data_IF_198593008781
#
_entry.id   IF_198593008781
#
_cell.length_a   1.000
_cell.length_b   1.000
_cell.length_c   1.000
_cell.angle_alpha   90.00
_cell.angle_beta   90.00
_cell.angle_gamma   90.00
#
_symmetry.space_group_name_H-M   'P 1'
#
loop_
_entity.id
_entity.type
_entity.pdbx_description
1 polymer ?
#
# COMPACT_ATOMS: atom_id res chain seq x y z
N UNK A 1 1.30 -6.26 14.14
CA UNK A 1 0.38 -6.32 14.08
C UNK A 1 -0.29 -4.68 13.30
N UNK A 2 -0.33 -3.78 14.13
CA UNK A 2 -0.76 -2.33 14.41
C UNK A 2 0.08 -1.35 13.36
N UNK A 3 1.05 -1.60 13.28
CA UNK A 3 2.06 -1.21 11.64
C UNK A 3 0.96 -1.02 10.61
N UNK A 4 1.10 -2.58 10.57
CA UNK A 4 0.36 -2.90 9.16
C UNK A 4 -0.65 -2.06 8.71
N UNK A 5 -1.52 -1.68 9.68
CA UNK A 5 -2.70 -0.95 9.23
C UNK A 5 -2.32 0.33 8.58
N UNK A 6 -1.14 0.78 9.16
CA UNK A 6 -0.92 2.24 9.05
C UNK A 6 0.16 2.49 7.51
N UNK A 7 0.36 1.02 6.50
CA UNK A 7 0.93 1.02 5.69
C UNK A 7 -0.06 1.67 4.67
N UNK A 8 -1.30 0.92 4.99
CA UNK A 8 -2.43 1.22 3.57
C UNK A 8 -3.22 2.67 3.50
N UNK A 9 -2.53 2.91 4.94
CA UNK A 9 -3.08 4.69 5.14
C UNK A 9 -2.05 5.60 4.31
N UNK A 10 -1.13 4.91 4.86
CA UNK A 10 0.05 6.16 3.89
C UNK A 10 0.39 6.49 2.09
N UNK A 11 0.55 4.56 2.13
CA UNK A 11 0.07 4.24 0.75
C UNK A 11 -1.23 5.29 -0.20
N UNK A 12 -2.07 5.39 0.32
CA UNK A 12 -3.00 6.16 -0.43
C UNK A 12 -2.68 7.76 -0.08
N UNK A 13 -2.48 8.10 1.30
CA UNK A 13 -1.98 9.32 1.45
C UNK A 13 -1.08 9.87 0.02
N UNK A 14 0.10 9.10 0.00
CA UNK A 14 0.96 9.24 -1.25
C UNK A 14 0.63 9.59 -2.67
N UNK A 15 -0.90 8.54 -2.74
CA UNK A 15 -1.13 8.77 -4.06
C UNK A 15 -2.56 10.15 -3.89
N UNK A 16 -3.13 10.81 -2.96
CA UNK A 16 -3.70 11.96 -2.68
C UNK A 16 -3.03 13.02 -2.81
N UNK A 17 -2.02 12.73 -2.26
CA UNK A 17 -0.96 14.11 -2.30
C UNK A 17 -0.59 14.54 -3.91
N UNK A 18 -0.05 13.60 -4.28
CA UNK A 18 0.32 13.76 -6.20
C UNK A 18 -1.31 14.06 -6.88
N UNK A 19 -2.53 13.89 -6.32
CA UNK A 19 -3.72 14.21 -6.72
C UNK A 19 -3.67 15.91 -6.65
N UNK A 20 -3.77 16.13 -4.71
CA UNK A 20 -3.37 17.77 -4.94
C UNK A 20 -2.55 18.44 -5.68
N UNK A 21 -1.13 17.98 -5.35
CA UNK A 21 -0.37 18.62 -6.88
C UNK A 21 -0.46 19.16 -8.09
N UNK A 22 -1.35 18.04 -8.49
CA UNK A 22 -1.91 17.96 -9.74
C UNK A 22 -2.96 19.03 -10.02
N UNK A 23 -3.76 19.15 -8.64
CA UNK A 23 -5.08 20.28 -9.00
C UNK A 23 -4.36 21.79 -9.02
N UNK A 24 -3.17 21.66 -8.63
CA UNK A 24 -2.10 23.65 -8.23
C UNK A 24 -2.63 23.41 -6.48
N UNK A 25 -3.08 22.50 -5.47
CA UNK A 25 -2.80 22.84 -4.60
C UNK A 25 -2.20 22.11 -3.57
N UNK A 26 -1.14 23.01 -3.31
CA UNK A 26 0.33 22.24 -2.44
C UNK A 26 0.31 22.48 -0.92
N UNK A 27 -0.87 23.43 -0.76
CA UNK A 27 -0.70 23.82 0.71
C UNK A 27 -1.54 23.34 1.49
N UNK A 28 -3.02 22.66 1.25
CA UNK A 28 -3.29 21.94 1.88
C UNK A 28 -3.17 20.59 1.90
N UNK A 29 -2.53 19.93 1.21
CA UNK A 29 -1.99 18.21 1.93
C UNK A 29 -0.52 18.80 2.87
N UNK A 30 0.13 19.63 2.44
CA UNK A 30 0.93 20.54 3.72
C UNK A 30 0.45 20.27 5.07
N UNK A 31 -0.47 21.07 4.92
CA UNK A 31 -0.77 21.55 6.32
C UNK A 31 -1.25 20.39 6.83
N UNK A 32 -1.94 19.73 6.20
CA UNK A 32 -2.78 18.27 7.04
C UNK A 32 -1.94 17.06 7.75
N UNK A 33 -0.65 17.42 6.87
CA UNK A 33 0.76 15.88 7.05
C UNK A 33 1.70 16.57 8.07
N UNK A 34 1.05 18.13 8.24
CA UNK A 34 2.16 18.54 9.63
C UNK A 34 1.11 18.35 10.88
N UNK A 35 -0.48 18.82 10.81
CA UNK A 35 -1.28 18.56 12.10
C UNK A 35 -0.83 17.11 12.13
N UNK A 36 -1.10 16.21 10.91
CA UNK A 36 -0.96 14.84 11.74
C UNK A 36 0.57 14.16 11.84
N UNK A 37 1.10 14.49 11.64
CA UNK A 37 2.83 14.59 12.55
C UNK A 37 2.58 15.29 13.62
N UNK A 38 2.03 16.12 13.70
CA UNK A 38 1.86 16.84 15.18
C UNK A 38 1.16 15.76 16.38
N UNK A 39 -0.06 15.62 15.55
CA UNK A 39 -0.80 14.72 16.44
C UNK A 39 -0.35 13.59 16.71
N UNK A 40 0.82 12.89 15.48
CA UNK A 40 1.59 11.55 16.02
C UNK A 40 2.32 11.29 17.19
N UNK A 41 2.98 12.81 17.19
CA UNK A 41 4.23 13.24 18.37
C UNK A 41 3.64 13.17 19.47
N UNK A 42 2.50 14.10 19.71
CA UNK A 42 1.59 14.09 20.94
C UNK A 42 1.33 12.73 21.35
N UNK A 43 0.50 12.27 20.72
CA UNK A 43 -0.18 11.06 20.81
C UNK A 43 0.83 10.05 21.29
N UNK A 44 2.44 9.79 20.64
CA UNK A 44 2.77 8.75 20.53
C UNK A 44 3.90 9.01 22.46
N UNK A 45 4.32 10.09 22.22
CA UNK A 45 4.32 10.86 23.76
C UNK A 45 3.32 10.50 24.79
N UNK A 46 2.42 10.95 24.31
CA UNK A 46 1.17 10.74 25.83
C UNK A 46 1.07 8.79 25.88
N UNK A 47 0.92 8.03 24.91
CA UNK A 47 1.07 6.51 25.00
C UNK A 47 2.30 5.60 25.51
N UNK A 48 3.45 6.78 25.19
CA UNK A 48 4.50 6.11 25.87
C UNK A 48 4.93 6.44 27.38
N UNK A 49 4.61 7.36 27.91
CA UNK A 49 4.88 8.25 29.17
C UNK A 49 4.06 8.12 30.37
N UNK A 50 2.58 8.16 30.02
CA UNK A 50 1.56 8.66 30.71
C UNK A 50 1.36 6.89 30.74
N UNK A 51 0.49 6.28 29.52
CA UNK A 51 -0.27 4.97 30.10
C UNK A 51 1.06 3.49 30.15
N UNK A 52 1.88 3.96 29.81
CA UNK A 52 3.37 3.02 29.79
C UNK A 52 3.31 1.69 28.95
N UNK A 53 2.47 2.03 27.85
CA UNK A 53 2.34 1.13 26.77
C UNK A 53 3.53 0.74 25.68
N UNK A 54 4.55 1.41 26.31
CA UNK A 54 5.78 1.37 25.47
C UNK A 54 6.00 1.83 24.10
N UNK A 55 6.51 0.54 23.53
CA UNK A 55 6.92 0.32 22.47
C UNK A 55 5.56 0.48 21.51
N UNK A 56 4.50 -0.60 21.86
CA UNK A 56 3.39 -0.49 21.24
C UNK A 56 2.49 -0.16 21.46
N UNK A 57 2.75 1.52 21.89
CA UNK A 57 1.73 2.55 22.62
C UNK A 57 2.00 3.73 21.14
N UNK A 58 3.41 3.73 20.56
CA UNK A 58 4.02 4.42 19.84
C UNK A 58 3.80 3.62 18.22
N UNK A 59 3.57 2.38 18.13
CA UNK A 59 2.51 1.80 16.84
C UNK A 59 1.35 2.04 16.57
N UNK A 60 0.47 1.92 17.82
CA UNK A 60 -1.05 2.62 17.96
C UNK A 60 -0.95 4.35 16.89
N UNK A 61 -0.40 4.95 18.01
CA UNK A 61 -0.19 6.09 17.51
C UNK A 61 0.13 6.76 16.20
N UNK A 62 1.24 6.48 15.38
CA UNK A 62 1.78 6.09 14.06
C UNK A 62 -0.05 6.11 13.37
N UNK A 63 -0.08 4.50 14.08
CA UNK A 63 -1.26 3.68 12.94
C UNK A 63 -2.51 4.95 12.67
N UNK A 64 -2.94 5.28 13.96
CA UNK A 64 -3.86 6.24 14.21
C UNK A 64 -3.87 7.62 13.22
N UNK A 65 -2.78 8.09 13.80
CA UNK A 65 -2.09 9.31 12.85
C UNK A 65 -2.28 9.45 11.57
N UNK A 66 -1.46 8.11 10.97
CA UNK A 66 -1.71 7.59 8.98
C UNK A 66 -3.60 7.55 8.86
N UNK A 67 -3.83 7.23 9.52
CA UNK A 67 -5.69 7.05 9.55
C UNK A 67 -6.52 8.47 9.51
N UNK A 68 -6.07 9.05 10.54
CA UNK A 68 -6.54 10.29 10.28
C UNK A 68 -6.15 11.29 9.24
N UNK A 69 -4.97 11.55 9.04
CA UNK A 69 -4.35 11.94 7.88
C UNK A 69 -4.50 11.54 6.63
N UNK A 70 -4.95 10.17 6.01
CA UNK A 70 -5.27 9.91 4.90
C UNK A 70 -6.99 9.92 4.62
N UNK A 71 -7.86 9.68 6.01
CA UNK A 71 -9.27 10.51 5.84
C UNK A 71 -9.37 11.78 5.71
N UNK A 72 -8.73 12.70 6.51
CA UNK A 72 -9.28 14.02 6.36
C UNK A 72 -8.91 14.29 4.89
N UNK A 73 -7.65 14.49 4.38
CA UNK A 73 -7.05 14.61 2.81
C UNK A 73 -7.88 14.04 1.93
N UNK A 74 -8.51 12.57 2.38
CA UNK A 74 -9.97 12.09 0.79
C UNK A 74 -10.93 12.48 1.19
N UNK A 75 -11.11 13.22 2.22
CA UNK A 75 -12.68 14.16 2.67
C UNK A 75 -12.51 15.50 2.19
N UNK A 76 -11.48 15.99 1.90
CA UNK A 76 -11.02 17.26 1.38
C UNK A 76 -11.03 17.06 0.02
N UNK A 77 -10.50 16.11 -0.79
CA UNK A 77 -10.31 15.81 -2.41
C UNK A 77 -11.91 15.64 -2.71
N UNK A 78 -12.47 15.00 -1.83
CA UNK A 78 -13.74 15.13 -2.22
C UNK A 78 -14.88 16.30 -2.41
N UNK A 79 -14.77 16.78 -1.17
CA UNK A 79 -15.37 18.50 -1.78
C UNK A 79 -14.86 19.13 -3.14
N UNK A 80 -13.60 18.59 -3.34
CA UNK A 80 -13.23 19.66 -4.27
C UNK A 80 -13.71 19.46 -5.78
N UNK A 81 -13.29 17.91 -6.12
CA UNK A 81 -13.41 17.01 -7.26
C UNK A 81 -14.93 16.31 -7.84
N UNK A 82 -15.39 16.51 -6.32
CA UNK A 82 -16.94 15.99 -6.73
C UNK A 82 -16.93 14.44 -7.34
N UNK A 83 -15.77 13.45 -6.94
CA UNK A 83 -15.81 11.69 -7.88
C UNK A 83 -17.06 10.84 -6.77
N UNK A 84 -17.75 9.78 -7.76
CA UNK A 84 -18.49 9.62 -7.10
C UNK A 84 -17.94 8.00 -6.25
N UNK A 85 -18.48 8.85 -4.62
CA UNK A 85 -17.57 7.59 -3.86
C UNK A 85 -18.40 6.16 -3.77
N UNK A 86 -19.35 5.77 -4.53
CA UNK A 86 -19.84 4.65 -4.91
C UNK A 86 -18.55 3.60 -5.55
N UNK A 87 -17.72 4.20 -6.51
CA UNK A 87 -17.26 4.03 -7.47
C UNK A 87 -16.10 4.07 -6.58
N UNK A 88 -15.35 4.11 -5.42
CA UNK A 88 -14.53 3.77 -4.44
C UNK A 88 -14.39 3.18 -3.33
N UNK A 89 -15.71 3.39 -2.93
CA UNK A 89 -16.40 2.23 -1.97
C UNK A 89 -16.27 1.11 -2.44
N UNK A 90 -17.06 0.43 -3.56
CA UNK A 90 -17.26 -0.77 -3.98
C UNK A 90 -15.99 -1.44 -4.30
N UNK A 91 -15.04 -1.25 -4.85
CA UNK A 91 -13.78 -1.46 -4.82
C UNK A 91 -12.71 -2.18 -3.51
N UNK A 92 -13.10 -1.24 -2.78
CA UNK A 92 -12.00 -0.87 -1.17
C UNK A 92 -13.01 -2.48 -0.58
N UNK A 93 -14.37 -2.13 -0.30
CA UNK A 93 -14.83 -3.13 0.08
C UNK A 93 -14.61 -4.62 -0.66
N UNK A 94 -14.53 -4.82 -2.04
CA UNK A 94 -14.13 -6.30 -2.24
C UNK A 94 -12.81 -6.30 -2.00
N UNK A 95 -11.51 -5.60 -1.90
CA UNK A 95 -10.33 -5.99 -1.77
C UNK A 95 -10.36 -6.17 0.06
N UNK A 96 -11.18 -5.52 0.64
CA UNK A 96 -11.37 -6.21 2.36
C UNK A 96 -11.83 -7.66 2.20
N UNK A 97 -12.79 -7.90 1.36
CA UNK A 97 -13.36 -8.90 1.78
C UNK A 97 -12.10 -10.21 1.19
N UNK A 98 -11.51 -10.06 -0.08
CA UNK A 98 -11.10 -10.50 -0.57
C UNK A 98 -9.30 -10.76 0.70
N UNK A 99 -8.96 -10.21 0.93
CA UNK A 99 -8.15 -9.58 2.05
C UNK A 99 -8.30 -10.51 3.34
N UNK A 100 -9.27 -10.64 3.98
CA UNK A 100 -9.83 -11.32 4.80
C UNK A 100 -9.90 -12.77 4.64
N UNK A 101 -10.59 -13.03 3.48
CA UNK A 101 -10.33 -14.41 2.64
C UNK A 101 -9.33 -15.22 2.75
N UNK A 102 -8.04 -14.55 2.34
CA UNK A 102 -6.59 -14.22 2.14
C UNK A 102 -6.20 -14.78 3.55
N UNK A 103 -6.87 -14.06 4.29
CA UNK A 103 -5.81 -14.30 5.83
C UNK A 103 -6.11 -15.72 6.45
N UNK A 104 -7.44 -15.88 6.21
CA UNK A 104 -8.53 -17.33 6.47
C UNK A 104 -7.79 -18.39 5.98
N UNK A 105 -7.70 -18.05 4.40
CA UNK A 105 -7.03 -19.60 3.64
C UNK A 105 -5.37 -19.87 4.32
N UNK A 106 -4.64 -18.77 4.12
CA UNK A 106 -3.35 -18.61 4.84
C UNK A 106 -3.20 -19.80 6.11
N UNK A 107 -4.32 -19.06 7.21
CA UNK A 107 -3.89 -20.19 8.36
C UNK A 107 -4.24 -21.34 8.15
N UNK A 108 -4.62 -22.19 7.39
CA UNK A 108 -4.29 -23.88 6.86
C UNK A 108 -2.72 -24.19 6.79
N UNK A 109 -2.27 -24.10 5.37
CA UNK A 109 -1.37 -23.94 4.97
C UNK A 109 0.01 -23.50 6.69
N UNK A 110 -0.20 -22.81 6.94
CA UNK A 110 0.43 -22.49 8.30
C UNK A 110 0.78 -23.19 9.31
N UNK A 111 -0.49 -23.59 9.60
CA UNK A 111 -0.97 -24.72 10.75
C UNK A 111 -0.51 -26.02 10.13
N UNK A 112 -0.39 -26.53 8.78
CA UNK A 112 -0.34 -27.92 7.93
C UNK A 112 1.32 -27.94 8.22
N UNK A 113 1.98 -26.73 7.30
CA UNK A 113 3.36 -27.07 6.98
C UNK A 113 4.34 -26.95 8.54
N UNK A 114 3.55 -26.17 9.42
CA UNK A 114 4.25 -26.02 11.15
C UNK A 114 4.32 -27.36 11.30
N UNK A 115 3.35 -27.86 11.17
CA UNK A 115 2.93 -29.61 11.82
C UNK A 115 3.95 -30.74 11.31
N UNK A 116 4.11 -30.72 9.90
CA UNK A 116 4.31 -31.74 9.35
C UNK A 116 5.90 -31.80 8.83
N UNK A 117 6.25 -30.70 8.74
CA UNK A 117 8.00 -30.42 7.65
C UNK A 117 9.22 -29.77 8.52
N UNK A 118 8.31 -28.79 8.77
CA UNK A 118 9.84 -27.70 9.88
C UNK A 118 9.95 -27.58 11.30
N UNK A 119 11.21 -28.32 11.40
CA UNK A 119 11.66 -27.72 12.83
C UNK A 119 12.17 -26.30 12.46
N UNK A 120 11.08 -25.35 13.46
CA UNK A 120 11.46 -24.11 13.38
C UNK A 120 12.46 -23.40 14.60
N UNK A 121 13.06 -24.03 15.28
CA UNK A 121 14.38 -23.70 15.20
C UNK A 121 15.25 -23.64 14.51
N UNK A 122 15.74 -23.94 12.91
CA UNK A 122 16.94 -24.15 12.21
C UNK A 122 16.37 -22.60 11.12
N UNK A 123 16.97 -21.69 11.08
CA UNK A 123 17.06 -20.04 9.58
C UNK A 123 16.50 -21.03 8.60
N UNK A 124 16.74 -21.92 7.93
CA UNK A 124 16.67 -22.52 6.38
C UNK A 124 15.11 -22.90 6.55
N UNK A 125 14.60 -23.72 7.15
CA UNK A 125 13.37 -24.17 7.30
C UNK A 125 12.55 -22.97 7.29
N UNK A 126 12.80 -21.96 8.28
CA UNK A 126 11.70 -20.80 8.64
C UNK A 126 11.78 -19.79 7.39
N UNK A 127 12.80 -19.87 6.39
CA UNK A 127 12.88 -18.84 5.07
C UNK A 127 12.01 -20.10 4.32
N UNK A 128 11.93 -21.30 3.72
CA UNK A 128 11.52 -22.15 3.11
C UNK A 128 9.86 -22.00 3.09
N UNK A 129 9.47 -21.97 4.51
CA UNK A 129 7.65 -21.94 4.85
C UNK A 129 7.58 -20.63 4.79
N UNK A 130 8.41 -19.31 4.55
CA UNK A 130 7.83 -18.20 4.81
C UNK A 130 7.35 -18.04 3.23
N UNK A 131 8.49 -18.60 2.13
CA UNK A 131 8.11 -18.43 0.99
C UNK A 131 7.01 -19.27 0.60
N UNK A 132 7.60 -20.45 0.81
CA UNK A 132 5.77 -21.23 0.71
C UNK A 132 4.46 -20.35 0.59
N UNK A 133 4.67 -20.08 2.15
CA UNK A 133 3.45 -19.37 2.57
C UNK A 133 3.07 -18.50 1.85
N UNK A 134 3.99 -17.46 2.02
CA UNK A 134 3.84 -16.33 0.64
C UNK A 134 3.17 -16.49 -0.39
N UNK A 135 3.78 -17.36 -1.45
CA UNK A 135 3.42 -18.08 -2.68
C UNK A 135 1.91 -18.58 -2.88
N UNK A 136 1.68 -19.48 -1.56
CA UNK A 136 0.08 -19.98 -1.84
C UNK A 136 -0.72 -18.64 -1.29
N UNK A 137 -0.40 -17.46 -0.47
CA UNK A 137 -1.16 -16.47 -0.44
C UNK A 137 -1.56 -15.40 -1.26
N UNK A 138 -0.05 -15.24 -2.48
CA UNK A 138 -0.49 -14.31 -3.13
C UNK A 138 -1.03 -14.73 -4.27
N UNK A 139 -1.44 -16.42 -4.27
CA UNK A 139 -2.45 -17.40 -5.53
C UNK A 139 -3.33 -17.12 -4.75
N UNK A 140 -3.91 -17.46 -3.73
CA UNK A 140 -5.29 -17.10 -3.36
C UNK A 140 -5.82 -15.59 -3.51
N UNK A 141 -4.84 -14.96 -2.80
CA UNK A 141 -5.17 -13.12 -3.04
C UNK A 141 -5.44 -13.05 -5.18
N UNK A 142 -4.78 -13.45 -5.75
CA UNK A 142 -5.13 -13.42 -6.86
C UNK A 142 -6.07 -13.75 -7.86
N UNK A 143 -6.07 -15.16 -7.44
CA UNK A 143 -7.55 -16.09 -7.70
C UNK A 143 -8.88 -15.10 -6.72
N UNK A 144 -9.09 -15.03 -5.75
CA UNK A 144 -10.01 -14.24 -4.98
C UNK A 144 -10.49 -13.18 -5.97
N UNK A 145 -9.02 -12.11 -5.91
CA UNK A 145 -9.13 -10.93 -6.80
C UNK A 145 -10.04 -10.88 -8.27
N UNK A 146 -9.66 -12.06 -9.12
CA UNK A 146 -10.17 -12.14 -10.19
C UNK A 146 -11.84 -12.89 -9.89
N UNK A 147 -11.79 -13.63 -9.32
CA UNK A 147 -13.16 -14.22 -8.59
C UNK A 147 -14.30 -13.38 -8.71
N UNK A 148 -13.61 -11.96 -7.39
CA UNK A 148 -14.56 -11.14 -7.64
C UNK A 148 -14.42 -9.58 -8.47
N UNK A 149 -14.21 -10.16 -9.56
CA UNK A 149 -13.77 -9.18 -10.58
C UNK A 149 -13.45 -7.65 -10.16
N UNK A 150 -12.42 -7.49 -9.43
CA UNK A 150 -11.95 -6.68 -9.11
C UNK A 150 -10.83 -5.66 -10.17
N UNK A 151 -11.91 -4.59 -10.68
CA UNK A 151 -11.18 -3.83 -11.88
C UNK A 151 -9.86 -3.13 -12.27
N UNK A 152 -9.84 -3.27 -10.59
CA UNK A 152 -7.86 -2.93 -10.37
C UNK A 152 -7.03 -3.82 -10.24
N UNK A 153 -7.30 -5.11 -10.29
CA UNK A 153 -6.60 -6.26 -11.08
C UNK A 153 -5.86 -6.29 -12.47
N UNK A 154 -7.02 -5.94 -13.46
CA UNK A 154 -7.03 -5.82 -14.73
C UNK A 154 -5.45 -4.11 -14.86
N UNK A 155 -5.79 -3.67 -13.93
CA UNK A 155 -4.74 -2.40 -14.61
C UNK A 155 -3.62 -2.80 -13.58
N UNK A 156 -3.41 -3.92 -12.75
CA UNK A 156 -2.24 -4.02 -11.80
C UNK A 156 -1.62 -5.28 -13.47
N UNK A 157 -2.37 -5.92 -13.87
CA UNK A 157 -2.12 -6.81 -14.54
C UNK A 157 -1.49 -6.13 -16.02
N UNK A 158 -1.86 -4.43 -15.78
CA UNK A 158 -1.47 -4.51 -17.27
C UNK A 158 -0.14 -3.48 -17.20
N UNK A 159 -0.24 -3.33 -15.52
CA UNK A 159 1.37 -2.22 -15.32
C UNK A 159 2.45 -3.40 -15.39
N UNK A 160 1.85 -4.84 -14.87
CA UNK A 160 3.13 -6.08 -14.85
C UNK A 160 3.25 -6.08 -16.15
N UNK A 161 2.42 -6.17 -17.42
CA UNK A 161 2.86 -6.42 -18.53
C UNK A 161 3.82 -5.35 -19.19
N UNK A 162 3.49 -3.92 -18.92
CA UNK A 162 4.59 -2.68 -19.15
C UNK A 162 5.53 -3.11 -18.56
N UNK A 163 5.95 -3.97 -17.23
CA UNK A 163 7.33 -4.07 -16.40
C UNK A 163 7.64 -4.99 -17.47
N UNK A 164 6.76 -5.79 -18.53
CA UNK A 164 8.05 -6.97 -19.47
C UNK A 164 8.59 -6.38 -20.28
N UNK A 165 7.96 -5.16 -20.73
CA UNK A 165 8.55 -4.37 -21.81
C UNK A 165 9.62 -3.47 -21.72
N UNK A 166 10.09 -3.35 -20.64
CA UNK A 166 10.98 -2.45 -20.38
C UNK A 166 12.24 -2.43 -21.53
N UNK A 167 12.78 -3.48 -22.12
CA UNK A 167 13.89 -3.98 -22.68
C UNK A 167 13.01 -3.10 -24.26
N UNK A 168 12.30 -2.79 -24.79
CA UNK A 168 11.44 -2.02 -25.76
C UNK A 168 11.35 -0.65 -25.78
N UNK A 169 11.26 -0.64 -24.30
CA UNK A 169 11.06 1.32 -24.16
C UNK A 169 12.94 1.42 -23.97
N UNK A 170 13.70 0.86 -23.52
CA UNK A 170 15.20 1.52 -23.77
C UNK A 170 15.71 1.03 -25.01
N UNK A 171 15.25 0.49 -25.99
CA UNK A 171 16.03 0.55 -27.79
C UNK A 171 14.80 1.60 -28.20
N UNK A 172 14.03 2.36 -27.80
CA UNK A 172 13.22 3.55 -28.39
C UNK A 172 13.93 4.84 -28.04
N UNK A 173 14.98 5.16 -27.29
CA UNK A 173 16.01 6.05 -26.97
C UNK A 173 17.22 6.01 -27.50
N UNK A 174 17.26 5.32 -28.86
CA UNK A 174 18.37 5.58 -29.86
C UNK A 174 18.48 6.94 -30.65
N UNK A 175 18.95 8.12 -29.61
CA UNK A 175 19.58 9.24 -30.72
C UNK A 175 18.80 10.22 -31.36
N UNK A 176 18.80 11.52 -31.11
CA UNK A 176 19.29 12.10 -32.06
C UNK A 176 20.70 13.09 -32.04
N UNK A 177 21.90 12.26 -32.72
CA UNK A 177 22.90 12.62 -32.79
C UNK A 177 23.04 12.88 -34.04
N UNK A 178 22.26 14.44 -34.45
CA UNK A 178 23.32 15.06 -35.75
C UNK A 178 23.19 16.63 -35.33
N UNK A 179 24.25 17.17 -34.40
CA UNK A 179 24.42 18.50 -34.42
C UNK A 179 24.58 19.23 -36.11
N UNK A 180 24.02 19.16 -36.84
CA UNK A 180 23.66 19.73 -38.05
C UNK A 180 24.66 20.85 -37.82
N UNK A 181 25.63 20.97 -38.33
CA UNK A 181 26.95 21.65 -39.04
C UNK A 181 26.29 23.35 -39.54
N UNK A 182 26.10 23.98 -38.66
CA UNK A 182 25.91 25.11 -39.39
C UNK A 182 27.10 25.83 -40.19
N UNK A 183 27.76 25.71 -41.50
CA UNK A 183 28.73 25.90 -42.55
C UNK A 183 27.33 27.22 -43.07
N UNK A 184 27.27 28.64 -42.44
CA UNK A 184 27.07 29.29 -43.69
C UNK A 184 27.73 30.70 -42.60
#
# INVERSE_FOLDING_TARGET
AFLALSIAARSLTHVVIRVFYALHNTTTPLIISAIATIINVSLSYYLLFVIGTGVVGMAVAVTLAAILETIVLTALLYGMAHFPIKNMLSPLFRMLIASAVMGVSLWVPLRLLDQLIFDTTRTIPLIILTLVVTSIGISVYIGLSYLLSIRELSVFAGLFKKIGDWQKALSSTGEPLESQESSV
#
